data_IF_965704925322
#
_entry.id   IF_965704925322
#
_cell.length_a   1.000
_cell.length_b   1.000
_cell.length_c   1.000
_cell.angle_alpha   90.00
_cell.angle_beta   90.00
_cell.angle_gamma   90.00
#
_symmetry.space_group_name_H-M   'P 1'
#
loop_
_entity.id
_entity.type
_entity.pdbx_description
1 polymer ?
#
# COMPACT_ATOMS: atom_id res chain seq x y z
N UNK A 1 -0.31 2.58 -13.44
CA UNK A 1 -0.46 1.76 -11.92
C UNK A 1 -0.82 2.61 -11.12
N UNK A 2 -0.45 3.56 -10.47
CA UNK A 2 -0.66 4.81 -9.43
C UNK A 2 -2.00 5.15 -9.61
N UNK A 3 -2.51 5.69 -11.31
CA UNK A 3 -3.71 6.52 -11.54
C UNK A 3 -4.82 5.25 -11.29
N UNK A 4 -4.72 3.67 -11.56
CA UNK A 4 -5.79 3.22 -11.53
C UNK A 4 -5.96 2.78 -9.95
N UNK A 5 -5.07 2.99 -8.36
CA UNK A 5 -5.48 2.58 -7.39
C UNK A 5 -6.34 3.91 -6.75
N UNK A 6 -6.54 5.45 -7.08
CA UNK A 6 -7.10 5.98 -7.12
C UNK A 6 -8.60 5.48 -7.51
N UNK A 7 -8.87 4.97 -8.82
CA UNK A 7 -10.41 4.51 -8.86
C UNK A 7 -10.89 3.21 -8.49
N UNK A 8 -9.59 2.49 -7.98
CA UNK A 8 -9.96 1.37 -7.44
C UNK A 8 -10.12 1.46 -5.94
N UNK A 9 -9.50 2.40 -5.39
CA UNK A 9 -10.35 2.39 -4.02
C UNK A 9 -11.77 3.41 -4.02
N UNK A 10 -11.66 4.36 -4.81
CA UNK A 10 -13.06 4.93 -4.60
C UNK A 10 -14.15 3.65 -5.24
N UNK A 11 -14.08 3.06 -5.93
CA UNK A 11 -15.01 1.72 -5.99
C UNK A 11 -15.70 1.36 -4.50
N UNK A 12 -14.92 1.19 -3.93
CA UNK A 12 -15.32 0.98 -2.42
C UNK A 12 -16.60 1.25 -1.81
N UNK A 13 -16.95 2.69 -2.30
CA UNK A 13 -18.00 3.54 -2.03
C UNK A 13 -19.35 2.63 -2.93
N UNK A 14 -18.91 2.10 -4.16
CA UNK A 14 -20.21 1.90 -5.30
C UNK A 14 -20.15 0.01 -4.97
N UNK A 15 -19.45 -0.28 -4.26
CA UNK A 15 -19.77 -2.11 -4.58
C UNK A 15 -20.17 -2.69 -2.59
N UNK A 16 -20.45 -2.07 -1.92
CA UNK A 16 -20.73 -1.58 -0.57
C UNK A 16 -21.11 -0.99 0.21
N UNK A 17 -21.47 -1.48 0.94
CA UNK A 17 -22.68 -0.42 2.44
C UNK A 17 -21.52 0.21 3.40
N UNK A 18 -21.50 0.92 4.41
CA UNK A 18 -21.18 1.61 5.09
C UNK A 18 -20.76 0.45 6.08
N UNK A 19 -21.51 -0.38 6.56
CA UNK A 19 -20.81 -1.10 7.33
C UNK A 19 -20.04 -2.60 7.03
N UNK A 20 -20.45 -2.37 5.86
CA UNK A 20 -19.52 -3.78 5.36
C UNK A 20 -18.15 -3.17 4.67
N UNK A 21 -17.87 -2.32 4.91
CA UNK A 21 -16.92 -1.25 3.98
C UNK A 21 -15.55 -2.13 4.20
N UNK A 22 -15.78 -2.40 5.96
CA UNK A 22 -14.17 -3.27 6.49
C UNK A 22 -13.90 -4.18 6.11
N UNK A 23 -14.73 -5.22 6.16
CA UNK A 23 -14.93 -6.61 5.78
C UNK A 23 -14.51 -6.58 4.34
N UNK A 24 -14.86 -5.99 3.54
CA UNK A 24 -14.71 -5.99 1.69
C UNK A 24 -13.37 -5.11 1.41
N UNK A 25 -13.09 -4.00 2.26
CA UNK A 25 -12.03 -3.93 2.17
C UNK A 25 -10.71 -4.82 2.14
N UNK A 26 -11.04 -5.33 3.37
CA UNK A 26 -9.72 -6.47 4.18
C UNK A 26 -9.85 -7.68 3.38
N UNK A 27 -10.83 -8.12 2.63
CA UNK A 27 -11.30 -8.99 1.68
C UNK A 27 -10.17 -8.67 0.23
N UNK A 28 -10.23 -7.46 -0.22
CA UNK A 28 -9.86 -7.11 -1.23
C UNK A 28 -8.33 -7.18 -1.08
N UNK A 29 -7.84 -6.64 0.14
CA UNK A 29 -6.36 -6.06 0.42
C UNK A 29 -5.86 -8.09 0.56
N UNK A 30 -6.80 -8.88 1.49
CA UNK A 30 -6.33 -9.98 1.56
C UNK A 30 -5.98 -10.91 -0.04
N UNK A 31 -6.82 -10.84 -0.46
CA UNK A 31 -6.88 -11.40 -1.82
C UNK A 31 -5.55 -10.73 -2.54
N UNK A 32 -5.49 -9.40 -2.77
CA UNK A 32 -4.63 -8.66 -3.48
C UNK A 32 -2.62 -9.37 -3.10
N UNK A 33 -2.85 -9.71 -1.50
CA UNK A 33 -1.60 -10.04 -1.09
C UNK A 33 -1.29 -11.65 -1.76
N UNK A 34 -2.09 -12.30 -1.84
CA UNK A 34 -1.84 -13.74 -1.88
C UNK A 34 -1.84 -13.49 -3.27
N UNK A 35 -2.87 -13.29 -4.39
CA UNK A 35 -2.91 -13.55 -5.83
C UNK A 35 -1.56 -12.48 -6.46
N UNK A 36 -0.79 -11.62 -5.42
CA UNK A 36 0.53 -11.31 -6.44
C UNK A 36 1.34 -12.23 -5.77
N UNK A 37 1.47 -13.35 -4.94
CA UNK A 37 2.14 -14.05 -4.70
C UNK A 37 2.76 -15.11 -6.14
N UNK A 38 1.41 -15.37 -6.48
CA UNK A 38 1.72 -16.02 -8.17
C UNK A 38 2.88 -15.53 -9.27
N UNK A 39 2.09 -14.66 -9.64
CA UNK A 39 3.22 -13.44 -10.39
C UNK A 39 4.72 -13.18 -9.93
N UNK A 40 4.97 -12.86 -8.42
CA UNK A 40 6.28 -13.15 -7.88
C UNK A 40 6.68 -14.00 -8.05
N UNK A 41 6.52 -15.28 -7.49
CA UNK A 41 7.03 -16.71 -7.82
C UNK A 41 7.40 -16.89 -9.06
N UNK A 42 6.64 -16.63 -10.04
CA UNK A 42 6.85 -16.80 -11.24
C UNK A 42 8.30 -15.77 -11.95
N UNK A 43 8.06 -14.55 -11.52
CA UNK A 43 9.38 -13.60 -11.90
C UNK A 43 10.72 -14.09 -11.29
N UNK A 44 10.43 -14.32 -9.76
CA UNK A 44 11.83 -15.17 -9.40
C UNK A 44 12.17 -16.49 -9.67
N UNK A 45 11.04 -16.67 -10.82
CA UNK A 45 11.96 -18.07 -10.65
C UNK A 45 12.55 -18.04 -12.30
N UNK A 46 12.14 -17.24 -13.31
CA UNK A 46 12.41 -16.80 -14.52
C UNK A 46 14.25 -15.33 -14.12
N UNK A 47 14.49 -14.78 -13.01
CA UNK A 47 15.20 -14.13 -12.87
C UNK A 47 16.12 -15.04 -11.97
N UNK A 48 16.25 -15.87 -11.23
CA UNK A 48 16.87 -16.50 -10.48
C UNK A 48 17.44 -18.13 -11.27
N UNK A 49 16.47 -18.32 -12.62
CA UNK A 49 16.86 -19.55 -13.33
C UNK A 49 17.20 -18.82 -14.72
N UNK A 50 18.06 -17.76 -14.71
CA UNK A 50 18.42 -16.81 -15.76
C UNK A 50 19.43 -17.90 -16.53
N UNK A 51 20.59 -17.90 -15.13
CA UNK A 51 21.96 -18.78 -15.43
C UNK A 51 21.72 -19.77 -16.19
N UNK A 52 21.36 -20.94 -15.17
CA UNK A 52 21.00 -22.21 -15.95
C UNK A 52 20.20 -22.31 -17.22
N UNK A 53 19.24 -21.04 -16.99
CA UNK A 53 18.99 -21.07 -18.40
C UNK A 53 19.34 -20.55 -20.00
N UNK A 54 20.60 -20.23 -19.85
CA UNK A 54 21.08 -19.68 -20.84
C UNK A 54 21.02 -18.28 -21.47
N UNK A 55 20.02 -17.68 -20.59
CA UNK A 55 19.32 -16.31 -21.00
C UNK A 55 20.06 -14.86 -19.75
N UNK A 56 20.04 -13.87 -20.67
CA UNK A 56 20.72 -12.92 -19.76
C UNK A 56 20.42 -12.16 -18.65
N UNK A 57 20.13 -11.53 -18.02
CA UNK A 57 19.85 -10.76 -17.01
C UNK A 57 18.64 -9.89 -17.16
N UNK A 58 19.09 -9.31 -18.67
CA UNK A 58 18.12 -7.96 -19.39
C UNK A 58 17.24 -8.93 -19.89
N UNK A 59 17.02 -9.91 -20.07
CA UNK A 59 15.94 -10.80 -21.25
C UNK A 59 14.88 -11.64 -19.89
N UNK A 60 15.44 -12.23 -18.85
CA UNK A 60 15.15 -12.19 -17.33
C UNK A 60 14.03 -11.92 -17.02
N UNK A 61 14.66 -9.87 -17.03
CA UNK A 61 13.82 -8.70 -15.98
C UNK A 61 12.51 -8.30 -17.22
N UNK A 62 12.94 -8.48 -18.49
CA UNK A 62 12.35 -8.30 -19.96
C UNK A 62 10.84 -9.25 -19.35
N UNK A 63 11.04 -10.68 -19.31
CA UNK A 63 10.05 -11.38 -19.25
C UNK A 63 9.59 -11.21 -18.22
N UNK A 64 10.28 -11.39 -16.14
CA UNK A 64 9.35 -10.84 -15.48
C UNK A 64 8.41 -9.41 -15.96
N UNK A 65 8.83 -8.75 -16.37
CA UNK A 65 7.70 -7.20 -16.47
C UNK A 65 7.08 -7.81 -17.32
N UNK A 66 6.60 -8.49 -18.33
CA UNK A 66 5.42 -9.10 -19.56
C UNK A 66 4.67 -10.03 -18.26
N UNK A 67 5.19 -10.60 -17.88
CA UNK A 67 4.23 -11.71 -16.65
C UNK A 67 3.66 -10.56 -16.08
N UNK A 68 4.44 -9.51 -15.77
CA UNK A 68 3.68 -8.59 -14.23
C UNK A 68 2.43 -7.85 -14.72
N UNK A 69 2.51 -7.39 -16.28
CA UNK A 69 1.78 -6.51 -17.32
C UNK A 69 0.54 -7.79 -17.40
N UNK A 70 1.10 -8.49 -18.05
CA UNK A 70 -0.14 -9.89 -18.35
C UNK A 70 -0.90 -10.16 -17.11
N UNK A 71 -0.38 -10.57 -15.89
CA UNK A 71 -1.15 -10.62 -15.02
C UNK A 71 -2.05 -9.57 -14.43
N UNK A 72 -1.55 -8.82 -14.34
CA UNK A 72 -2.22 -7.37 -14.05
C UNK A 72 -3.03 -6.81 -15.24
N UNK A 73 -3.36 -7.24 -16.29
CA UNK A 73 -4.19 -6.68 -17.30
C UNK A 73 -5.24 -8.19 -16.99
N UNK A 74 -4.69 -9.44 -17.03
CA UNK A 74 -6.00 -10.11 -17.06
C UNK A 74 -6.56 -10.73 -15.51
N UNK A 75 -6.26 -10.20 -14.65
CA UNK A 75 -6.94 -9.48 -13.06
C UNK A 75 -7.79 -8.57 -13.31
N UNK A 76 -7.28 -7.53 -13.66
CA UNK A 76 -8.34 -6.73 -14.08
C UNK A 76 -9.68 -6.77 -15.01
N UNK A 77 -9.78 -7.91 -15.75
CA UNK A 77 -10.71 -8.24 -16.42
C UNK A 77 -12.11 -8.79 -15.57
N UNK A 78 -12.14 -9.13 -14.62
CA UNK A 78 -13.60 -9.31 -13.83
C UNK A 78 -14.06 -8.15 -13.28
N UNK A 79 -12.83 -7.32 -12.75
CA UNK A 79 -13.45 -6.31 -12.05
C UNK A 79 -14.65 -5.39 -13.45
N UNK A 80 -13.53 -5.04 -14.42
CA UNK A 80 -14.04 -4.27 -15.04
C UNK A 80 -15.58 -5.14 -16.24
N UNK A 81 -15.67 -5.85 -16.07
CA UNK A 81 -16.98 -6.51 -16.62
C UNK A 81 -17.79 -6.67 -15.52
N UNK A 82 -17.52 -6.99 -14.08
CA UNK A 82 -18.72 -6.67 -13.17
C UNK A 82 -18.57 -5.31 -12.65
N UNK A 83 -18.38 -4.36 -12.02
CA UNK A 83 -18.07 -3.28 -11.68
C UNK A 83 -19.22 -2.43 -12.59
N UNK A 84 -19.85 -1.77 -11.65
CA UNK A 84 -21.01 -1.18 -11.97
C UNK A 84 -20.56 0.53 -11.15
N UNK A 85 -20.49 1.60 -11.96
CA UNK A 85 -20.73 2.90 -10.66
C UNK A 85 -22.14 3.56 -10.57
N UNK A 86 -22.27 3.48 -9.24
CA UNK A 86 -23.06 4.10 -8.78
C UNK A 86 -22.99 5.65 -8.87
N UNK A 87 -22.38 6.23 -7.78
CA UNK A 87 -22.26 7.72 -7.98
C UNK A 87 -20.92 7.94 -9.28
N UNK A 88 -21.36 8.67 -10.12
CA UNK A 88 -21.09 9.66 -11.13
C UNK A 88 -21.05 11.32 -11.39
N UNK A 89 -20.02 11.86 -11.46
CA UNK A 89 -20.80 13.28 -12.09
C UNK A 89 -20.91 12.98 -13.65
N UNK A 90 -21.85 14.30 -13.59
CA UNK A 90 -22.30 14.96 -14.96
C UNK A 90 -20.75 15.43 -15.92
N UNK A 91 -20.83 14.78 -17.26
CA UNK A 91 -20.08 15.75 -17.89
C UNK A 91 -20.07 17.22 -18.33
N UNK A 92 -19.56 17.80 -17.90
CA UNK A 92 -20.27 18.94 -18.68
C UNK A 92 -18.82 18.89 -19.99
N UNK A 93 -19.08 19.80 -20.67
CA UNK A 93 -18.12 20.38 -22.21
C UNK A 93 -16.26 20.65 -22.09
N UNK A 94 -15.69 20.86 -20.76
CA UNK A 94 -14.72 21.50 -20.48
C UNK A 94 -14.44 20.63 -19.11
N UNK A 95 -13.66 18.89 -19.36
CA UNK A 95 -13.66 18.14 -18.71
C UNK A 95 -12.23 18.53 -17.71
N UNK A 96 -11.39 18.61 -18.21
CA UNK A 96 -10.34 18.56 -17.24
C UNK A 96 -10.11 20.05 -16.39
N UNK A 97 -10.54 21.41 -16.99
CA UNK A 97 -10.87 22.44 -16.05
C UNK A 97 -12.01 22.36 -15.20
N UNK A 98 -12.69 21.90 -15.37
CA UNK A 98 -13.94 21.31 -14.33
C UNK A 98 -13.74 20.65 -13.27
N UNK A 99 -12.64 19.29 -13.55
CA UNK A 99 -11.94 18.40 -12.67
C UNK A 99 -11.00 19.41 -11.61
N UNK A 100 -10.24 20.07 -12.28
CA UNK A 100 -9.19 20.78 -11.22
C UNK A 100 -10.21 21.87 -10.43
N UNK A 101 -10.93 22.58 -10.94
CA UNK A 101 -12.25 23.58 -10.08
C UNK A 101 -12.63 22.68 -9.18
N UNK A 102 -13.55 21.37 -9.33
CA UNK A 102 -13.79 20.65 -8.29
C UNK A 102 -13.33 20.29 -7.50
N UNK A 103 -11.76 19.50 -7.77
CA UNK A 103 -10.73 19.09 -6.65
C UNK A 103 -10.30 20.02 -5.38
N UNK A 104 -10.41 21.71 -6.52
CA UNK A 104 -9.98 22.69 -5.59
C UNK A 104 -11.14 22.93 -4.41
N UNK A 105 -12.37 22.13 -5.03
CA UNK A 105 -13.15 22.83 -4.53
C UNK A 105 -13.75 21.76 -2.83
N UNK A 106 -13.59 20.37 -2.99
CA UNK A 106 -13.29 19.83 -2.67
C UNK A 106 -12.29 19.71 -1.28
N UNK A 107 -11.04 20.31 -1.68
CA UNK A 107 -10.11 20.49 -1.13
C UNK A 107 -10.39 21.57 -0.26
N UNK A 108 -11.37 22.56 -0.61
CA UNK A 108 -11.73 23.79 0.71
C UNK A 108 -12.65 23.32 1.40
N UNK A 109 -13.54 22.43 1.09
CA UNK A 109 -14.82 21.55 1.55
C UNK A 109 -13.84 20.60 2.95
N UNK A 110 -13.13 19.85 2.43
CA UNK A 110 -12.17 19.00 3.51
C UNK A 110 -11.67 19.83 4.68
N UNK A 111 -10.67 20.77 4.39
CA UNK A 111 -10.41 22.04 5.19
C UNK A 111 -11.50 22.20 6.12
N UNK A 112 -12.87 22.47 6.00
CA UNK A 112 -13.78 22.73 7.31
C UNK A 112 -14.44 22.02 8.15
N UNK A 113 -13.97 20.41 7.14
CA UNK A 113 -14.75 19.19 7.90
C UNK A 113 -13.36 18.91 8.52
N UNK A 114 -13.58 19.13 10.23
CA UNK A 114 -12.62 19.08 10.78
C UNK A 114 -12.55 17.46 11.23
N UNK A 115 -13.04 16.44 11.35
CA UNK A 115 -12.89 15.01 11.12
C UNK A 115 -12.65 14.32 9.85
N UNK A 116 -12.66 14.87 8.79
CA UNK A 116 -11.75 14.17 7.60
C UNK A 116 -10.08 15.04 7.47
N UNK A 117 -10.51 16.37 7.80
CA UNK A 117 -8.97 16.65 7.47
C UNK A 117 -8.11 16.49 9.11
N UNK A 118 -8.76 16.27 10.32
CA UNK A 118 -7.78 15.35 11.54
C UNK A 118 -7.47 14.18 10.73
N UNK A 119 -8.32 13.00 10.10
CA UNK A 119 -7.88 11.88 10.00
C UNK A 119 -6.51 11.78 8.84
N UNK A 120 -7.04 12.86 7.86
CA UNK A 120 -6.10 13.01 6.57
C UNK A 120 -4.41 13.37 7.18
N UNK A 121 -4.45 14.42 8.15
CA UNK A 121 -3.37 14.40 8.78
C UNK A 121 -2.85 14.02 9.79
N UNK A 122 -3.21 12.42 10.36
CA UNK A 122 -2.98 11.60 11.05
C UNK A 122 -2.66 10.40 9.81
N UNK A 123 -3.37 10.75 9.05
CA UNK A 123 -2.93 9.32 8.12
C UNK A 123 -1.74 9.89 7.29
N UNK A 124 -1.37 11.36 6.56
CA UNK A 124 -0.36 11.76 6.55
C UNK A 124 1.01 11.14 7.10
N UNK A 125 1.04 11.36 8.53
CA UNK A 125 2.20 10.82 9.52
C UNK A 125 2.39 9.53 9.80
N UNK A 126 1.48 8.71 9.73
CA UNK A 126 1.70 7.47 10.15
C UNK A 126 1.90 6.26 8.52
N UNK A 127 1.14 6.61 7.47
CA UNK A 127 1.47 6.86 6.24
C UNK A 127 2.84 6.50 5.92
N UNK A 128 3.37 7.85 6.05
CA UNK A 128 4.47 8.12 6.00
C UNK A 128 5.68 6.66 6.25
N UNK A 129 5.31 6.78 8.01
CA UNK A 129 6.12 5.70 8.10
C UNK A 129 6.26 4.28 8.25
N UNK A 130 4.76 3.70 7.43
CA UNK A 130 4.87 2.56 6.97
C UNK A 130 5.51 2.56 5.13
N UNK A 131 4.83 3.22 4.79
CA UNK A 131 5.43 2.90 3.32
C UNK A 131 7.24 2.95 3.38
N UNK A 132 7.67 4.48 4.18
CA UNK A 132 9.26 4.21 3.63
C UNK A 132 9.61 3.22 4.10
N UNK A 133 9.14 2.12 5.48
CA UNK A 133 9.75 1.00 5.60
C UNK A 133 9.16 0.13 4.76
N UNK A 134 8.05 0.14 3.64
CA UNK A 134 8.12 -1.06 2.45
C UNK A 134 8.85 -0.56 1.66
N UNK A 135 8.96 0.53 1.12
CA UNK A 135 10.19 1.16 -0.53
C UNK A 135 11.39 1.07 0.21
N UNK A 136 11.85 1.45 1.39
CA UNK A 136 13.16 0.98 1.70
C UNK A 136 13.42 -0.46 1.99
N UNK A 137 12.81 -0.84 2.21
CA UNK A 137 13.37 -2.41 3.10
C UNK A 137 14.20 -2.97 1.97
N UNK A 138 14.17 -3.10 0.93
CA UNK A 138 15.45 -3.58 -0.19
C UNK A 138 16.67 -2.96 0.00
N UNK A 139 16.24 -1.67 -0.45
CA UNK A 139 17.87 -0.73 -0.02
C UNK A 139 18.40 -1.03 0.94
N UNK A 140 17.74 -0.89 2.38
CA UNK A 140 17.94 -1.17 3.70
C UNK A 140 18.73 -2.37 4.20
N UNK A 141 18.41 -3.74 3.52
CA UNK A 141 18.79 -4.90 3.38
C UNK A 141 20.32 -4.96 2.83
N UNK A 142 20.51 -4.09 1.54
CA UNK A 142 21.35 -4.14 0.62
C UNK A 142 22.16 -3.86 0.78
N UNK A 143 21.99 -2.10 1.67
CA UNK A 143 23.16 -1.66 2.68
C UNK A 143 23.99 -2.25 3.50
N UNK A 144 23.38 -3.35 4.10
CA UNK A 144 23.57 -3.78 5.15
C UNK A 144 24.31 -5.00 4.58
N UNK A 145 24.59 -4.90 3.39
CA UNK A 145 25.30 -6.42 3.05
C UNK A 145 24.43 -7.69 2.67
N UNK A 146 23.77 -7.67 3.15
CA UNK A 146 22.10 -8.83 2.83
C UNK A 146 22.55 -9.67 1.48
N UNK A 147 22.29 -10.54 1.62
CA UNK A 147 22.09 -11.67 0.50
C UNK A 147 20.78 -11.07 -0.16
N UNK A 148 20.82 -10.65 -1.66
CA UNK A 148 19.69 -10.63 -2.49
C UNK A 148 18.38 -11.30 -2.19
N UNK A 149 19.12 -12.80 -2.64
CA UNK A 149 17.70 -13.78 -3.00
C UNK A 149 17.20 -14.25 -1.63
N UNK A 150 17.87 -13.47 -0.46
CA UNK A 150 17.45 -13.40 1.01
C UNK A 150 16.47 -12.62 0.96
N UNK A 151 16.35 -11.32 0.42
CA UNK A 151 15.82 -10.07 0.46
C UNK A 151 14.69 -10.35 -0.17
N UNK A 152 14.55 -10.54 -1.29
CA UNK A 152 13.59 -11.40 -2.53
C UNK A 152 12.41 -12.38 -1.85
N UNK A 153 13.19 -13.04 -1.43
CA UNK A 153 12.50 -14.13 -0.38
C UNK A 153 11.65 -13.61 0.66
N UNK A 154 12.37 -12.67 1.46
CA UNK A 154 12.01 -11.66 2.58
C UNK A 154 10.36 -11.37 2.16
N UNK A 155 10.29 -10.42 0.85
CA UNK A 155 9.42 -9.82 0.51
C UNK A 155 8.20 -10.49 0.34
N UNK A 156 8.49 -12.37 -0.40
CA UNK A 156 7.37 -12.98 -0.44
C UNK A 156 6.92 -13.63 0.59
N UNK A 157 7.43 -13.70 2.06
CA UNK A 157 6.97 -13.93 3.06
C UNK A 157 5.87 -12.72 3.69
N UNK A 158 6.40 -11.79 3.43
CA UNK A 158 5.49 -10.27 4.25
C UNK A 158 4.04 -10.83 3.47
N UNK A 159 4.19 -11.03 2.02
CA UNK A 159 3.05 -10.98 0.98
C UNK A 159 2.12 -12.08 1.92
N UNK A 160 2.64 -13.37 2.11
CA UNK A 160 2.20 -14.87 2.44
C UNK A 160 1.16 -14.14 3.86
N UNK A 161 2.39 -13.93 4.86
CA UNK A 161 1.99 -13.63 6.17
C UNK A 161 0.38 -12.31 6.34
N UNK A 162 0.64 -11.02 5.32
CA UNK A 162 0.01 -9.89 5.50
C UNK A 162 -1.48 -10.81 4.62
N UNK A 163 -1.62 -11.79 4.07
CA UNK A 163 -2.85 -12.51 3.85
C UNK A 163 -3.43 -13.06 4.86
N UNK A 164 -3.16 -14.02 5.53
CA UNK A 164 -4.26 -14.15 6.71
C UNK A 164 -4.24 -13.30 7.75
N UNK A 165 -3.06 -12.39 7.92
CA UNK A 165 -3.21 -11.24 9.17
C UNK A 165 -4.26 -10.54 8.71
N UNK A 166 -4.30 -9.99 7.37
CA UNK A 166 -5.59 -9.25 7.28
C UNK A 166 -7.53 -9.59 7.58
N UNK A 167 -7.37 -10.65 7.07
CA UNK A 167 -8.64 -11.53 7.22
C UNK A 167 -8.89 -11.59 8.58
N UNK A 168 -7.87 -12.38 9.90
CA UNK A 168 -7.96 -12.18 11.04
C UNK A 168 -8.36 -10.46 11.51
N UNK A 169 -7.44 -9.85 11.14
CA UNK A 169 -8.04 -8.04 11.68
C UNK A 169 -9.19 -7.96 11.12
N UNK A 170 -9.89 -8.17 10.00
CA UNK A 170 -11.20 -7.89 8.99
C UNK A 170 -12.17 -9.00 9.86
N UNK A 171 -11.33 -9.80 10.42
CA UNK A 171 -12.70 -10.25 11.31
C UNK A 171 -12.81 -9.44 13.00
N UNK A 172 -11.82 -9.09 13.16
CA UNK A 172 -11.52 -8.61 14.96
C UNK A 172 -12.31 -7.13 14.38
N UNK A 173 -12.26 -6.30 13.59
CA UNK A 173 -12.97 -5.02 13.20
C UNK A 173 -14.29 -4.97 13.60
N UNK A 174 -15.26 -5.96 13.43
CA UNK A 174 -16.35 -6.42 13.63
C UNK A 174 -17.28 -6.17 15.77
N UNK A 175 -15.94 -6.18 16.21
CA UNK A 175 -15.86 -6.64 17.85
C UNK A 175 -15.47 -5.30 18.38
N UNK A 176 -14.45 -4.82 17.25
CA UNK A 176 -13.16 -3.54 17.80
C UNK A 176 -13.26 -2.27 16.69
N UNK A 177 -13.35 -1.07 17.53
CA UNK A 177 -13.72 -0.30 15.89
C UNK A 177 -12.56 -0.17 15.48
N UNK A 178 -12.23 0.58 14.14
CA UNK A 178 -11.43 0.29 12.90
C UNK A 178 -9.94 1.32 13.90
N UNK A 179 -10.68 2.30 14.48
CA UNK A 179 -9.39 3.62 15.23
C UNK A 179 -8.81 2.51 15.91
N UNK A 180 -8.90 1.77 16.92
CA UNK A 180 -8.07 1.42 17.86
C UNK A 180 -6.98 0.29 17.16
N UNK A 181 -7.81 -0.66 15.79
CA UNK A 181 -7.22 -1.13 15.56
C UNK A 181 -5.89 -0.81 14.85
N UNK A 182 -6.45 0.38 14.54
CA UNK A 182 -5.45 1.26 13.15
C UNK A 182 -4.15 1.72 14.09
N UNK A 183 -4.42 2.46 15.81
CA UNK A 183 -3.53 2.67 16.59
C UNK A 183 -2.79 1.43 17.42
N UNK A 184 -3.05 0.38 17.02
CA UNK A 184 -2.55 -0.84 17.34
C UNK A 184 -1.29 -1.17 16.11
N UNK A 185 -1.68 -0.90 15.26
CA UNK A 185 -0.88 -0.99 13.98
C UNK A 185 0.05 -0.06 14.22
N UNK A 186 0.17 1.20 14.46
CA UNK A 186 0.64 2.37 14.66
C UNK A 186 1.71 1.83 15.26
N UNK A 187 1.00 1.49 17.03
CA UNK A 187 2.21 1.07 17.62
C UNK A 187 3.55 0.04 17.08
N UNK A 188 2.85 -1.19 16.60
CA UNK A 188 3.28 -2.58 16.09
C UNK A 188 4.40 -1.68 15.16
N UNK A 189 3.94 -0.53 14.13
CA UNK A 189 5.36 -0.04 13.26
C UNK A 189 6.58 0.50 14.26
N UNK A 190 6.06 1.37 15.14
CA UNK A 190 6.57 2.01 15.66
C UNK A 190 7.83 1.10 16.37
N UNK A 191 7.33 -0.03 16.75
CA UNK A 191 8.30 -1.11 17.64
C UNK A 191 9.19 -1.75 16.20
N UNK A 192 8.49 -1.95 15.28
CA UNK A 192 9.09 -2.37 13.63
C UNK A 192 10.12 -1.27 13.67
N UNK A 193 10.41 -0.39 13.53
CA UNK A 193 11.21 1.11 13.49
C UNK A 193 11.92 0.88 14.24
N UNK A 194 11.96 0.93 15.70
CA UNK A 194 12.70 0.53 17.05
C UNK A 194 13.68 -1.02 16.45
N UNK A 195 12.76 -1.56 16.43
CA UNK A 195 13.49 -3.00 15.89
C UNK A 195 14.17 -2.93 14.70
N UNK A 196 14.19 -2.43 13.08
CA UNK A 196 15.14 -2.02 12.45
C UNK A 196 16.23 -1.63 12.97
N UNK A 197 16.70 -0.76 14.05
CA UNK A 197 17.37 -0.09 14.15
C UNK A 197 18.50 -0.95 14.50
N UNK A 198 18.54 -2.29 15.52
CA UNK A 198 19.48 -3.50 15.94
C UNK A 198 19.59 -4.56 14.51
N UNK A 199 19.01 -4.51 13.95
CA UNK A 199 19.00 -5.43 12.38
C UNK A 199 20.67 -5.54 11.86
N UNK A 200 21.12 -6.57 11.67
CA UNK A 200 22.42 -6.97 11.19
C UNK A 200 22.70 -8.24 10.72
N UNK A 201 21.75 -9.14 10.68
CA UNK A 201 21.34 -10.23 10.54
C UNK A 201 20.60 -10.55 9.18
N UNK A 202 20.69 -11.63 8.30
CA UNK A 202 19.29 -12.14 7.86
C UNK A 202 18.78 -12.63 8.23
N UNK A 203 18.55 -13.26 8.89
CA UNK A 203 17.30 -13.73 10.01
C UNK A 203 16.00 -12.88 11.02
N UNK A 204 17.30 -11.47 10.96
CA UNK A 204 16.58 -10.38 11.82
C UNK A 204 15.98 -9.83 10.55
N UNK A 205 16.16 -9.54 9.28
CA UNK A 205 15.47 -8.96 8.06
C UNK A 205 14.30 -10.12 7.88
N UNK A 206 14.36 -11.35 8.01
CA UNK A 206 13.67 -12.10 7.62
C UNK A 206 11.98 -12.27 9.23
N UNK A 207 12.56 -11.82 10.31
CA UNK A 207 11.77 -11.28 11.61
C UNK A 207 11.14 -10.21 11.14
N UNK A 208 11.89 -9.09 10.67
CA UNK A 208 11.30 -7.99 10.39
C UNK A 208 9.99 -8.02 9.36
N UNK A 209 10.26 -8.86 8.05
CA UNK A 209 9.32 -9.22 6.82
C UNK A 209 7.94 -9.77 7.68
N UNK A 210 8.14 -10.42 8.41
CA UNK A 210 6.82 -11.28 9.64
C UNK A 210 6.14 -10.70 10.06
N UNK A 211 7.09 -9.64 10.94
CA UNK A 211 6.26 -8.33 11.37
C UNK A 211 5.52 -7.23 10.75
N UNK A 212 6.44 -7.01 9.52
CA UNK A 212 5.49 -5.97 8.71
C UNK A 212 4.59 -6.22 7.97
N UNK A 213 4.80 -7.94 7.21
CA UNK A 213 3.33 -8.35 6.81
C UNK A 213 2.17 -8.53 7.97
N UNK A 214 2.37 -8.75 8.79
CA UNK A 214 1.37 -8.75 10.24
C UNK A 214 0.58 -7.77 10.21
N UNK A 215 0.97 -6.20 9.82
CA UNK A 215 0.24 -5.04 10.51
C UNK A 215 0.29 -4.38 8.81
N UNK A 216 1.00 -4.28 8.12
CA UNK A 216 0.58 -3.32 6.66
C UNK A 216 -0.76 -3.83 6.01
N UNK A 217 -1.06 -4.96 5.59
CA UNK A 217 -1.76 -4.96 5.45
C UNK A 217 -3.56 -4.82 5.92
N UNK A 218 -3.59 -4.90 7.18
CA UNK A 218 -4.66 -4.34 8.17
C UNK A 218 -4.72 -2.81 8.26
N UNK A 219 -3.29 -2.25 7.71
CA UNK A 219 -3.08 -0.61 8.66
C UNK A 219 -4.11 0.00 7.00
N UNK A 220 -3.29 -0.45 5.78
CA UNK A 220 -3.91 -0.07 4.55
C UNK A 220 -5.00 -0.11 4.25
N UNK A 221 -5.80 -1.08 4.56
CA UNK A 221 -7.77 -1.73 4.56
C UNK A 221 -8.18 -1.29 4.87
N UNK A 222 -8.05 -0.95 6.68
CA UNK A 222 -8.69 -0.44 7.53
C UNK A 222 -8.47 1.32 7.38
N UNK A 223 -7.30 1.71 7.01
CA UNK A 223 -7.51 3.26 6.77
C UNK A 223 -8.44 3.72 5.49
N UNK A 224 -8.23 2.84 4.26
CA UNK A 224 -9.18 3.19 3.75
C UNK A 224 -10.66 2.98 3.47
N UNK A 225 -11.00 1.96 4.10
CA UNK A 225 -12.29 2.01 4.61
C UNK A 225 -13.22 2.65 5.86
N UNK A 226 -12.27 3.00 6.94
CA UNK A 226 -12.22 4.19 7.55
C UNK A 226 -12.29 5.57 6.53
N UNK A 227 -11.33 5.75 5.93
CA UNK A 227 -11.66 6.94 4.58
C UNK A 227 -13.13 7.41 4.02
N UNK A 228 -13.44 5.47 3.99
CA UNK A 228 -14.68 5.28 2.95
C UNK A 228 -15.92 5.94 3.46
N UNK A 229 -16.28 5.92 4.92
CA UNK A 229 -17.46 5.62 5.97
C UNK A 229 -17.61 7.03 5.81
N UNK A 230 -16.54 7.83 6.04
CA UNK A 230 -16.65 9.20 6.48
C UNK A 230 -16.63 10.71 5.51
N UNK A 231 -16.40 10.42 4.51
CA UNK A 231 -16.15 11.35 2.90
C UNK A 231 -17.96 10.56 1.99
N UNK A 232 -18.35 12.05 1.89
CA UNK A 232 -19.75 11.82 0.94
C UNK A 232 -19.38 10.67 -0.58
N UNK A 233 -19.92 9.86 -0.51
CA UNK A 233 -20.21 8.89 -1.77
C UNK A 233 -19.91 9.11 -3.23
N UNK A 234 -20.79 10.43 -3.15
CA UNK A 234 -20.93 10.92 -4.21
C UNK A 234 -19.85 11.98 -5.19
N UNK A 235 -18.84 11.97 -4.09
CA UNK A 235 -17.53 12.79 -4.20
C UNK A 235 -16.43 11.88 -3.99
N UNK A 236 -16.27 9.96 -3.63
CA UNK A 236 -15.69 9.35 -3.43
C UNK A 236 -14.25 9.79 -4.37
N UNK A 237 -14.30 9.94 -6.17
CA UNK A 237 -13.21 9.91 -6.48
C UNK A 237 -12.17 11.06 -6.41
N UNK A 238 -12.76 11.81 -6.08
CA UNK A 238 -12.21 13.40 -5.45
C UNK A 238 -11.24 13.53 -4.55
N UNK A 239 -12.17 12.84 -3.28
CA UNK A 239 -11.32 12.54 -1.87
C UNK A 239 -10.64 11.63 -1.70
N UNK A 240 -11.06 10.27 -2.76
CA UNK A 240 -9.46 9.01 -2.76
C UNK A 240 -8.49 9.63 -3.48
N UNK A 241 -8.66 11.04 -4.25
CA UNK A 241 -7.46 11.68 -5.11
C UNK A 241 -6.86 12.06 -4.44
N UNK A 242 -7.77 13.11 -3.43
CA UNK A 242 -6.53 13.75 -2.14
C UNK A 242 -5.84 12.66 -1.17
N UNK A 243 -6.47 11.62 -0.87
CA UNK A 243 -6.15 11.24 -0.07
C UNK A 243 -5.19 10.20 -0.68
N UNK A 244 -4.79 9.67 -2.09
CA UNK A 244 -4.00 9.26 -2.45
C UNK A 244 -2.46 10.22 -2.82
N UNK A 245 -3.02 11.12 -3.00
CA UNK A 245 -1.86 12.77 -2.74
C UNK A 245 -0.87 12.48 -1.22
N UNK A 246 -1.87 12.49 -0.64
CA UNK A 246 -1.33 12.59 1.11
C UNK A 246 -0.63 11.42 1.22
N UNK A 247 -0.79 9.77 0.94
CA UNK A 247 -0.27 9.06 1.05
C UNK A 247 1.25 8.72 0.46
N UNK A 248 0.70 8.99 -0.95
CA UNK A 248 2.28 9.27 -2.05
C UNK A 248 3.17 10.87 -1.49
N UNK A 249 2.43 11.78 -0.85
CA UNK A 249 3.46 12.97 -0.73
C UNK A 249 4.09 12.55 0.38
N UNK A 250 3.90 11.67 1.51
CA UNK A 250 4.40 11.19 2.46
C UNK A 250 5.34 10.41 2.37
N UNK A 251 5.42 9.13 1.78
CA UNK A 251 5.93 8.40 1.06
C UNK A 251 7.63 9.13 0.34
N UNK A 252 7.43 9.93 -0.23
CA UNK A 252 8.27 11.00 -0.79
C UNK A 252 9.10 11.71 0.24
N UNK A 253 8.57 12.27 1.23
CA UNK A 253 8.99 13.12 2.03
C UNK A 253 9.53 11.98 2.90
N UNK A 254 9.40 10.68 3.93
CA UNK A 254 10.10 9.88 4.32
C UNK A 254 11.25 9.08 3.78
N UNK A 255 11.08 9.26 2.09
CA UNK A 255 12.17 8.29 1.92
C UNK A 255 13.39 9.76 1.63
N UNK A 256 12.80 10.32 1.23
CA UNK A 256 13.96 11.95 0.90
C UNK A 256 14.63 11.93 2.19
N UNK A 257 14.12 12.26 3.51
CA UNK A 257 14.47 12.35 5.04
C UNK A 257 15.46 10.76 5.49
N UNK A 258 15.10 9.41 5.41
CA UNK A 258 15.65 8.53 5.47
C UNK A 258 17.29 8.81 4.32
N UNK A 259 16.97 9.11 3.46
CA UNK A 259 18.34 9.61 1.95
C UNK A 259 18.92 10.26 2.83
N UNK A 260 18.58 11.55 3.40
CA UNK A 260 19.33 12.68 3.97
C UNK A 260 20.04 12.30 4.92
N UNK A 261 19.14 12.02 5.92
CA UNK A 261 19.50 11.36 7.66
C UNK A 261 21.18 10.82 6.96
N UNK A 262 20.92 9.83 6.13
CA UNK A 262 21.69 8.48 6.16
C UNK A 262 23.15 9.05 5.68
N UNK A 263 22.83 10.09 4.69
CA UNK A 263 24.21 10.53 4.19
C UNK A 263 24.98 11.57 4.93
N UNK A 264 23.83 12.11 5.85
CA UNK A 264 25.13 13.13 7.27
C UNK A 264 25.16 11.91 7.85
N UNK A 265 24.87 11.29 8.69
CA UNK A 265 25.06 10.18 9.14
C UNK A 265 26.49 9.11 9.22
N UNK A 266 25.69 8.88 7.36
CA UNK A 266 27.10 7.64 7.32
C UNK A 266 26.37 6.21 7.44
N UNK A 267 25.44 6.16 7.77
CA UNK A 267 24.76 4.79 8.91
C UNK A 267 23.14 4.91 8.38
N UNK A 268 22.82 3.79 7.70
CA UNK A 268 21.74 3.65 7.13
C UNK A 268 20.72 3.29 8.72
N UNK A 269 21.26 2.94 9.70
CA UNK A 269 20.65 2.33 10.54
C UNK A 269 19.96 3.77 11.51
N UNK A 270 20.57 4.54 11.28
CA UNK A 270 19.61 5.52 12.11
C UNK A 270 19.17 6.55 11.05
N UNK A 271 18.80 6.09 10.20
CA UNK A 271 17.88 6.87 9.21
C UNK A 271 16.58 6.53 9.34
N UNK A 272 16.45 4.64 9.76
CA UNK A 272 15.27 4.25 9.63
C UNK A 272 14.42 4.34 10.98
#
# INVERSE_FOLDING_TARGET
YSASLIFYDAMLTDVTDPERMDAVSSHGYAWGYIGSCIPFVACLGVVLGAKPLGIGMQTAMIIAFIITALWWLLSSVPLLRSYRQKYFAEVNGHVVKDSFKRLGKTFAELVKEKHIFVFLLAFFFYIDGVYTVIDMATAYGQALGLDSTGLLLALLVTQIVAFPSVLIFGRIVKKVSPEKIITVCIMAYFGIAVYAYWLDTQFDFWMLAVLVGMFQGTIQALSRSYFAKIIPAEKSGEYFGIYDICGKGASVIGTALVSFISQMTGSINIAV
#
